data_IF_411576576517
#
_entry.id   IF_411576576517
#
_cell.length_a   1.000
_cell.length_b   1.000
_cell.length_c   1.000
_cell.angle_alpha   90.00
_cell.angle_beta   90.00
_cell.angle_gamma   90.00
#
_symmetry.space_group_name_H-M   'P 1'
#
loop_
_entity.id
_entity.type
_entity.pdbx_description
1 polymer ?
#
# COMPACT_ATOMS: atom_id res chain seq x y z
N UNK A 1 17.88 -7.14 21.75
CA UNK A 1 18.14 -7.03 20.32
C UNK A 1 15.96 -6.09 19.70
N UNK A 2 16.70 -4.90 18.92
CA UNK A 2 15.25 -4.34 18.81
C UNK A 2 14.91 -5.24 17.44
N UNK A 3 13.85 -5.25 17.26
CA UNK A 3 13.25 -5.87 15.73
C UNK A 3 13.30 -5.10 14.98
N UNK A 4 14.35 -5.53 13.56
CA UNK A 4 14.85 -4.86 12.86
C UNK A 4 13.26 -5.06 11.70
N UNK A 5 13.47 -4.24 11.28
CA UNK A 5 11.87 -4.07 9.99
C UNK A 5 12.71 -4.60 8.68
N UNK A 6 11.71 -5.52 8.06
CA UNK A 6 11.70 -5.99 7.12
C UNK A 6 12.30 -4.74 5.89
N UNK A 7 13.17 -5.13 4.79
CA UNK A 7 13.99 -3.84 3.68
C UNK A 7 12.18 -3.39 2.87
N UNK A 8 11.69 -4.51 2.81
CA UNK A 8 10.50 -4.09 1.77
C UNK A 8 9.54 -3.77 2.58
N UNK A 9 9.13 -3.67 3.75
CA UNK A 9 8.51 -2.80 4.69
C UNK A 9 8.36 -1.55 4.98
N UNK A 10 9.42 -1.39 5.32
CA UNK A 10 9.91 -0.11 4.83
C UNK A 10 9.85 0.86 3.08
N UNK A 11 10.21 0.22 2.17
CA UNK A 11 9.69 0.87 1.08
C UNK A 11 8.55 0.92 1.06
N UNK A 12 7.75 0.27 1.56
CA UNK A 12 5.78 -0.02 1.35
C UNK A 12 5.71 1.83 2.45
N UNK A 13 6.14 1.77 3.38
CA UNK A 13 5.59 2.54 4.77
C UNK A 13 6.07 3.80 3.47
N UNK A 14 7.10 4.17 3.60
CA UNK A 14 7.57 5.02 2.84
C UNK A 14 6.93 5.95 1.40
N UNK A 15 6.93 4.46 1.36
CA UNK A 15 5.91 5.36 -0.12
C UNK A 15 4.82 5.99 0.37
N UNK A 16 3.81 5.25 1.26
CA UNK A 16 2.57 5.27 1.61
C UNK A 16 2.44 7.09 2.46
N UNK A 17 3.20 6.98 3.35
CA UNK A 17 3.75 8.35 4.12
C UNK A 17 3.96 9.27 3.50
N UNK A 18 5.01 8.91 2.52
CA UNK A 18 5.78 10.18 1.81
C UNK A 18 4.19 11.07 0.84
N UNK A 19 2.71 10.14 0.77
CA UNK A 19 1.62 11.11 0.58
C UNK A 19 0.77 11.50 1.65
N UNK A 20 0.22 10.83 2.16
CA UNK A 20 0.09 10.96 3.34
C UNK A 20 -0.36 11.24 4.55
N UNK A 21 1.35 10.98 5.24
CA UNK A 21 1.72 11.23 6.43
C UNK A 21 1.57 10.30 7.47
N UNK A 22 0.76 10.71 8.27
CA UNK A 22 0.17 9.80 9.48
C UNK A 22 -1.05 8.56 8.83
N UNK A 23 -1.92 9.03 8.02
CA UNK A 23 -3.31 8.65 7.52
C UNK A 23 -3.08 7.54 6.69
N UNK A 24 -1.87 6.35 6.94
CA UNK A 24 -1.44 5.35 6.90
C UNK A 24 -2.01 3.98 7.95
N UNK A 25 -2.94 2.90 7.06
CA UNK A 25 -2.68 1.80 8.38
C UNK A 25 -2.07 0.53 7.77
N UNK A 26 -1.73 -0.42 8.38
CA UNK A 26 -1.32 -1.75 7.83
C UNK A 26 -2.38 -2.62 8.27
N UNK A 27 -2.95 -3.18 7.46
CA UNK A 27 -4.23 -4.42 7.58
C UNK A 27 -5.54 -3.93 8.29
N UNK A 28 -5.73 -3.23 8.54
CA UNK A 28 -6.99 -2.40 9.26
C UNK A 28 -7.34 -0.93 8.92
N UNK A 29 -8.94 -0.97 8.87
CA UNK A 29 -9.38 0.88 8.60
C UNK A 29 -9.11 1.41 9.63
N UNK A 30 -8.84 2.59 9.37
CA UNK A 30 -8.95 3.57 10.03
C UNK A 30 -10.24 4.29 10.23
N UNK A 31 -10.52 5.08 11.31
CA UNK A 31 -11.99 6.34 11.50
C UNK A 31 -11.27 7.21 11.06
N UNK A 32 -11.15 7.67 9.38
CA UNK A 32 -11.02 8.63 9.07
C UNK A 32 -11.61 8.94 7.81
N UNK A 33 -11.90 9.78 7.04
CA UNK A 33 -12.32 10.25 5.78
C UNK A 33 -11.11 10.24 4.43
N UNK A 34 -9.99 10.25 4.48
CA UNK A 34 -9.28 9.98 3.88
C UNK A 34 -7.90 9.42 4.68
N UNK A 35 -7.42 7.77 3.70
CA UNK A 35 -6.48 7.60 4.60
C UNK A 35 -5.66 6.15 3.97
N UNK A 36 -4.87 5.96 3.53
CA UNK A 36 -4.71 4.31 2.45
C UNK A 36 -4.51 3.10 4.17
N UNK A 37 -4.64 1.99 3.32
CA UNK A 37 -4.56 0.66 3.83
C UNK A 37 -3.53 0.28 3.03
N UNK A 38 -2.49 -0.16 3.63
CA UNK A 38 -1.98 -1.62 2.50
C UNK A 38 -1.96 -2.78 3.14
N UNK A 39 -1.49 -3.63 2.63
CA UNK A 39 -1.57 -5.33 3.21
C UNK A 39 -0.75 -5.98 2.02
N UNK A 40 -0.19 -6.93 2.72
CA UNK A 40 1.07 -7.90 1.69
C UNK A 40 -0.52 -9.30 1.27
N UNK A 41 0.05 -10.36 0.76
CA UNK A 41 -0.85 -10.95 -0.17
C UNK A 41 -0.68 -12.08 0.72
N UNK A 42 -1.39 -12.68 1.43
CA UNK A 42 -1.36 -14.29 2.34
C UNK A 42 -0.52 -14.98 0.95
N UNK A 43 -0.40 -15.21 -0.10
CA UNK A 43 0.07 -15.88 -0.76
C UNK A 43 1.85 -15.96 -0.92
N UNK A 44 2.50 -14.49 -0.02
CA UNK A 44 4.03 -14.53 -0.26
C UNK A 44 4.45 -15.61 0.09
N UNK A 45 5.76 -15.76 -0.20
CA UNK A 45 6.42 -16.64 0.33
C UNK A 45 7.80 -16.16 1.28
N UNK A 46 7.22 -15.58 2.52
CA UNK A 46 7.97 -14.96 3.44
C UNK A 46 9.30 -15.43 4.06
N UNK A 47 8.89 -16.53 4.26
CA UNK A 47 10.01 -17.99 5.43
C UNK A 47 11.72 -17.12 5.07
N UNK A 48 11.94 -17.04 5.95
CA UNK A 48 13.45 -17.18 6.25
C UNK A 48 14.88 -17.65 5.49
N UNK A 49 14.53 -19.09 5.11
CA UNK A 49 15.25 -20.19 4.01
C UNK A 49 14.72 -19.71 2.89
N UNK A 50 14.39 -18.78 2.27
CA UNK A 50 14.34 -18.35 1.10
C UNK A 50 15.59 -18.01 0.41
N UNK A 51 15.83 -18.91 -1.08
CA UNK A 51 17.22 -18.46 -0.93
C UNK A 51 17.65 -17.87 -2.39
N UNK A 52 16.44 -18.00 -2.97
CA UNK A 52 16.39 -17.19 -4.03
C UNK A 52 17.27 -15.89 -4.69
N UNK A 53 17.86 -15.98 -5.45
CA UNK A 53 18.53 -15.01 -5.41
C UNK A 53 17.82 -13.01 -5.74
N UNK A 54 16.75 -13.06 -6.09
CA UNK A 54 15.43 -12.28 -6.15
C UNK A 54 14.42 -12.31 -5.44
N UNK A 55 13.93 -11.42 -4.37
CA UNK A 55 13.14 -11.59 -3.47
C UNK A 55 12.17 -10.33 -3.94
N UNK A 56 10.74 -10.72 -3.77
CA UNK A 56 9.14 -9.65 -4.32
C UNK A 56 8.11 -10.20 -3.23
N UNK A 57 8.10 -9.36 -3.02
CA UNK A 57 6.88 -9.74 -1.97
C UNK A 57 5.42 -8.30 -2.72
N UNK A 58 4.35 -9.76 -3.09
CA UNK A 58 3.48 -8.63 -3.70
C UNK A 58 2.05 -8.67 -2.40
N UNK A 59 2.02 -7.28 -2.88
CA UNK A 59 0.47 -6.87 -2.04
C UNK A 59 -0.68 -5.72 -2.57
N UNK A 60 -1.32 -5.23 -1.68
CA UNK A 60 -2.65 -4.41 -1.89
C UNK A 60 -2.50 -2.69 -1.30
N UNK A 61 -2.73 -2.35 -1.64
CA UNK A 61 -2.91 -0.86 -1.21
C UNK A 61 -4.60 -0.23 -1.98
N UNK A 62 -5.11 0.44 -0.56
CA UNK A 62 -6.27 0.94 -0.74
C UNK A 62 -6.37 2.23 0.04
N UNK A 63 -6.95 3.13 -1.03
CA UNK A 63 -7.33 4.42 -0.38
C UNK A 63 -8.58 5.07 -0.13
N UNK A 64 -9.13 4.95 1.07
CA UNK A 64 -10.53 5.32 1.34
C UNK A 64 -10.44 6.68 1.69
N UNK A 65 -11.42 7.50 0.56
CA UNK A 65 -11.55 8.65 0.54
C UNK A 65 -13.07 9.43 0.46
N UNK A 66 -13.60 10.67 0.34
CA UNK A 66 -14.80 11.51 0.47
C UNK A 66 -14.81 11.66 -1.33
N UNK A 67 -13.52 11.82 -2.37
CA UNK A 67 -13.36 12.32 -3.18
C UNK A 67 -13.32 10.73 -3.99
N UNK A 68 -13.83 11.07 -5.37
CA UNK A 68 -13.83 10.24 -6.10
C UNK A 68 -12.37 10.51 -7.51
N UNK A 69 -12.04 11.57 -7.16
CA UNK A 69 -11.02 12.26 -8.24
C UNK A 69 -10.51 12.96 -7.18
N UNK A 70 -9.60 12.18 -6.73
CA UNK A 70 -8.49 12.28 -4.95
C UNK A 70 -7.29 12.43 -5.65
N UNK A 71 -6.32 13.55 -5.45
CA UNK A 71 -4.81 13.58 -5.86
C UNK A 71 -4.30 13.13 -5.17
N UNK A 72 -4.63 12.48 -4.01
CA UNK A 72 -3.52 11.23 -3.29
C UNK A 72 -3.78 9.98 -3.88
N UNK A 73 -4.65 9.75 -4.62
CA UNK A 73 -4.69 8.38 -6.25
C UNK A 73 -3.34 8.69 -7.32
N UNK A 74 -3.53 9.93 -7.75
CA UNK A 74 -2.52 10.04 -8.37
C UNK A 74 -1.03 10.31 -7.74
N UNK A 75 -1.15 10.67 -6.65
CA UNK A 75 0.26 10.71 -5.91
C UNK A 75 1.03 9.78 -5.08
N UNK A 76 -0.05 8.66 -4.78
CA UNK A 76 0.71 7.84 -4.57
C UNK A 76 1.21 6.53 -5.62
N UNK A 77 0.63 6.97 -6.92
CA UNK A 77 0.65 6.49 -8.10
C UNK A 77 2.55 7.01 -8.68
N UNK A 78 2.81 8.15 -7.84
CA UNK A 78 4.17 8.41 -8.29
C UNK A 78 4.43 8.45 -7.27
N UNK A 79 4.47 8.03 -6.18
CA UNK A 79 5.11 7.97 -4.96
C UNK A 79 5.67 6.33 -5.38
N UNK A 80 4.91 5.20 -5.65
CA UNK A 80 5.33 4.27 -5.98
C UNK A 80 6.23 3.67 -7.21
N UNK A 81 6.43 4.48 -8.20
CA UNK A 81 7.36 4.95 -8.85
C UNK A 81 8.83 5.11 -8.59
N UNK A 82 8.75 6.32 -7.81
CA UNK A 82 9.90 7.08 -7.08
C UNK A 82 10.38 6.08 -6.03
N UNK A 83 9.80 5.10 -5.73
CA UNK A 83 10.32 4.01 -4.80
C UNK A 83 10.75 2.68 -5.24
N UNK A 84 10.50 2.50 -6.52
CA UNK A 84 10.81 1.46 -7.16
C UNK A 84 9.60 0.25 -7.17
N UNK A 85 8.86 0.33 -6.98
CA UNK A 85 7.56 0.00 -6.53
C UNK A 85 6.88 -0.14 -8.02
N UNK A 86 6.35 -1.28 -8.69
CA UNK A 86 6.17 -2.24 -9.67
C UNK A 86 4.24 -2.08 -9.22
N UNK A 87 3.56 -1.64 -10.15
CA UNK A 87 2.10 -1.31 -9.50
C UNK A 87 0.77 -1.57 -10.53
N UNK A 88 0.00 -1.87 -10.23
CA UNK A 88 -1.25 -1.87 -11.24
C UNK A 88 -2.80 -0.78 -10.39
N UNK A 89 -3.15 -0.53 -10.82
CA UNK A 89 -4.60 -0.05 -10.66
C UNK A 89 -5.57 -0.84 -10.41
N UNK A 90 -6.47 -1.56 -9.80
CA UNK A 90 -7.52 -2.61 -9.77
C UNK A 90 -8.59 -2.03 -10.20
N UNK A 91 -9.08 -0.96 -9.35
CA UNK A 91 -10.42 -0.18 -9.34
C UNK A 91 -10.55 1.08 -8.42
N UNK A 92 -12.05 1.17 -8.99
CA UNK A 92 -12.73 2.37 -7.72
C UNK A 92 -13.62 1.85 -7.61
N UNK A 93 -14.40 2.53 -6.25
CA UNK A 93 -15.92 2.00 -6.11
C UNK A 93 -16.11 2.65 -4.68
N UNK A 94 -17.47 2.82 -4.67
CA UNK A 94 -17.98 3.69 -3.84
C UNK A 94 -18.58 2.67 -3.10
N UNK A 95 -18.45 2.95 -1.42
CA UNK A 95 -19.74 2.53 -0.57
C UNK A 95 -20.33 3.10 0.28
N UNK A 96 -21.30 2.73 -0.27
CA UNK A 96 -22.98 3.85 0.53
C UNK A 96 -22.39 3.74 1.84
N UNK A 97 -21.85 2.62 2.36
CA UNK A 97 -22.34 2.53 4.07
C UNK A 97 -21.61 3.52 4.86
N UNK A 98 -20.31 3.91 4.34
CA UNK A 98 -19.14 5.05 4.69
C UNK A 98 -19.51 6.18 3.88
N UNK A 99 -19.73 5.97 2.36
CA UNK A 99 -20.09 7.40 1.82
C UNK A 99 -18.60 7.52 1.64
N UNK A 100 -17.81 6.48 1.15
CA UNK A 100 -16.61 7.11 0.60
C UNK A 100 -16.32 6.19 -0.77
N UNK A 101 -14.95 6.37 -1.53
CA UNK A 101 -14.91 5.98 -2.76
C UNK A 101 -13.68 5.05 -2.08
N UNK A 102 -13.22 4.30 -3.33
CA UNK A 102 -12.41 3.05 -2.54
C UNK A 102 -11.37 2.71 -4.08
N UNK A 103 -10.52 3.53 -4.01
CA UNK A 103 -9.44 3.30 -4.84
C UNK A 103 -8.64 2.37 -4.18
N UNK A 104 -8.12 0.96 -5.25
CA UNK A 104 -7.74 0.18 -5.06
C UNK A 104 -6.13 -0.21 -6.12
N UNK A 105 -5.08 -0.66 -5.41
CA UNK A 105 -4.01 -0.80 -6.52
C UNK A 105 -3.30 -1.94 -6.09
N UNK A 106 -2.69 -3.45 -6.98
CA UNK A 106 -1.78 -4.15 -6.97
C UNK A 106 -0.50 -3.36 -7.11
N UNK A 107 0.34 -3.61 -5.91
CA UNK A 107 1.97 -3.66 -5.97
C UNK A 107 2.23 -4.88 -5.90
N UNK A 108 4.20 -4.65 -6.36
CA UNK A 108 4.80 -5.39 -6.06
C UNK A 108 6.46 -4.84 -5.47
N UNK A 109 7.11 -5.25 -4.48
CA UNK A 109 8.36 -4.72 -4.01
C UNK A 109 8.97 -5.68 -4.51
N UNK A 110 10.26 -5.55 -5.22
CA UNK A 110 11.45 -6.38 -4.83
C UNK A 110 12.25 -5.61 -3.94
N UNK A 111 13.49 -6.78 -3.52
CA UNK A 111 14.49 -6.15 -2.23
C UNK A 111 15.60 -7.33 -2.35
#
# INVERSE_FOLDING_TARGET
MPNTMPKWISIIVDAHTTVAGGNVSHATRMRSDRYFVWDEDERNDLTADNKHAEKAVNGYSDLFTKWEFDQWANAIEDSFDAHGISWEKTGVTYEPDTGLFHHSWEWSVMY
#
